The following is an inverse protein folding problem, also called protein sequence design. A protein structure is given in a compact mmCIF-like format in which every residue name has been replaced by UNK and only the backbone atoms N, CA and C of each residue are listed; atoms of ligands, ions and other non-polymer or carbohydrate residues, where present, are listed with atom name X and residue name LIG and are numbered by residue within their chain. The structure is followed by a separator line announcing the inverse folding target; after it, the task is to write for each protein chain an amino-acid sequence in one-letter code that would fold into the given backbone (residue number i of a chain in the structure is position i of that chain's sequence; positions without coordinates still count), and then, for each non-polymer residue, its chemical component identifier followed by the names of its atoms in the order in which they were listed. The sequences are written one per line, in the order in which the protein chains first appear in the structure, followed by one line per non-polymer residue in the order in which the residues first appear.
data_IF_242037628307
#
_entry.id   IF_242037628307
#
_cell.length_a   1.000
_cell.length_b   1.000
_cell.length_c   1.000
_cell.angle_alpha   90.00
_cell.angle_beta   90.00
_cell.angle_gamma   90.00
#
_symmetry.space_group_name_H-M   'P 1'
#
loop_
_entity.id
_entity.type
_entity.pdbx_description
1 polymer ?
#
# COMPACT_ATOMS: atom_id res chain seq x y z
N UNK A 1 -15.58 -15.15 -5.59
CA UNK A 1 -15.14 -16.28 -4.46
C UNK A 1 -15.62 -16.79 -3.54
N UNK A 2 -14.90 -18.18 -3.20
CA UNK A 2 -15.44 -19.46 -2.04
C UNK A 2 -15.61 -18.91 -0.99
N UNK A 3 -16.89 -19.02 -0.14
CA UNK A 3 -16.63 -19.10 1.01
C UNK A 3 -15.73 -19.66 2.33
N UNK A 4 -14.97 -20.46 1.65
CA UNK A 4 -13.74 -21.14 2.45
C UNK A 4 -12.24 -19.46 2.09
N UNK A 5 -12.68 -18.91 1.24
CA UNK A 5 -11.81 -18.08 0.85
C UNK A 5 -12.08 -16.73 1.94
N UNK A 6 -13.13 -16.21 1.45
CA UNK A 6 -13.96 -15.20 2.47
C UNK A 6 -13.56 -15.38 4.26
N UNK A 7 -13.90 -16.71 4.65
CA UNK A 7 -13.78 -17.17 5.89
C UNK A 7 -12.23 -16.69 6.17
N UNK A 8 -11.41 -17.22 5.46
CA UNK A 8 -9.79 -17.14 5.11
C UNK A 8 -9.16 -15.52 5.38
N UNK A 9 -10.05 -14.77 4.53
CA UNK A 9 -9.46 -13.31 4.64
C UNK A 9 -9.98 -12.83 5.91
N UNK A 10 -11.32 -13.34 6.04
CA UNK A 10 -11.78 -12.87 7.62
C UNK A 10 -10.89 -12.56 8.84
N UNK A 11 -10.01 -14.01 8.50
CA UNK A 11 -9.12 -14.43 9.98
C UNK A 11 -7.85 -13.55 9.91
N UNK A 12 -7.42 -13.75 8.69
CA UNK A 12 -6.53 -12.83 8.18
C UNK A 12 -6.56 -11.20 8.71
N UNK A 13 -7.85 -10.96 8.21
CA UNK A 13 -7.90 -9.55 8.89
C UNK A 13 -8.05 -8.86 10.20
N UNK A 14 -8.68 -10.28 10.78
CA UNK A 14 -8.62 -10.31 12.33
C UNK A 14 -7.57 -10.58 13.40
N UNK A 15 -6.84 -11.27 13.09
CA UNK A 15 -5.05 -11.39 13.28
C UNK A 15 -4.45 -10.36 13.19
N UNK A 16 -4.75 -9.58 12.06
CA UNK A 16 -4.20 -8.48 11.63
C UNK A 16 -4.63 -7.12 12.63
N UNK A 17 -5.63 -7.08 12.84
CA UNK A 17 -6.07 -5.75 13.96
C UNK A 17 -6.00 -5.76 15.12
N UNK A 18 -5.73 -7.08 15.58
CA UNK A 18 -5.65 -7.34 16.97
C UNK A 18 -3.83 -6.96 17.03
N UNK A 19 -3.14 -7.54 16.39
CA UNK A 19 -1.60 -7.35 16.53
C UNK A 19 -1.43 -6.03 16.50
N UNK A 20 -2.30 -5.68 15.33
CA UNK A 20 -1.67 -3.57 15.16
C UNK A 20 -2.32 -3.06 16.26
N UNK A 21 -3.33 -3.08 16.63
CA UNK A 21 -3.69 -2.43 18.07
C UNK A 21 -3.11 -2.81 19.54
N UNK A 22 -2.48 -4.05 19.68
CA UNK A 22 -0.69 -4.49 20.46
C UNK A 22 -0.11 -3.41 20.07
N UNK A 23 0.64 -3.78 19.11
CA UNK A 23 1.42 -2.82 18.67
C UNK A 23 1.37 -1.61 18.79
N UNK A 24 0.25 -0.68 18.85
CA UNK A 24 0.11 0.53 18.50
C UNK A 24 0.29 1.22 20.35
N UNK A 25 -0.30 -0.19 20.84
CA UNK A 25 -0.36 0.14 22.81
C UNK A 25 1.25 0.29 23.63
N UNK A 26 1.68 -1.25 23.11
CA UNK A 26 2.65 -1.31 23.58
C UNK A 26 4.29 -1.02 23.00
N UNK A 27 4.21 -1.19 21.56
CA UNK A 27 5.30 -0.88 20.78
C UNK A 27 5.36 -1.91 20.11
N UNK A 28 5.78 -2.28 18.81
CA UNK A 28 6.32 -3.37 18.18
C UNK A 28 7.09 -4.11 18.88
N UNK A 29 8.12 -3.80 19.09
CA UNK A 29 9.09 -5.17 19.71
C UNK A 29 8.98 -5.64 21.11
N UNK A 30 8.46 -4.73 21.69
CA UNK A 30 7.32 -5.09 22.81
C UNK A 30 6.45 -6.56 23.23
N UNK A 31 6.25 -6.37 22.47
CA UNK A 31 4.65 -7.50 21.66
C UNK A 31 4.91 -9.09 21.57
N UNK A 32 5.65 -10.14 21.97
CA UNK A 32 5.35 -11.45 21.49
C UNK A 32 4.51 -11.77 20.46
N UNK A 33 4.89 -12.95 19.52
CA UNK A 33 3.33 -13.17 18.52
C UNK A 33 3.16 -14.13 19.45
N UNK A 34 3.63 -15.03 20.60
CA UNK A 34 2.74 -15.25 21.58
C UNK A 34 1.50 -14.83 22.00
N UNK A 35 1.76 -13.64 22.69
CA UNK A 35 0.46 -12.37 23.11
C UNK A 35 -0.28 -12.09 21.73
N UNK A 36 -0.31 -12.12 20.72
CA UNK A 36 -0.94 -11.89 19.79
C UNK A 36 -1.98 -12.88 19.49
N UNK A 37 -0.86 -14.15 19.36
CA UNK A 37 -1.68 -15.52 18.66
C UNK A 37 -3.00 -15.77 20.17
N UNK A 38 -2.40 -15.30 21.76
CA UNK A 38 -3.44 -15.81 22.32
C UNK A 38 -4.31 -14.52 22.40
N UNK A 39 -4.43 -13.16 21.97
CA UNK A 39 -5.89 -12.28 21.92
C UNK A 39 -6.32 -12.71 20.71
N UNK A 40 -5.62 -13.31 19.80
CA UNK A 40 -6.77 -13.41 18.62
C UNK A 40 -7.16 -14.72 18.51
N UNK A 41 -7.00 -15.64 19.48
CA UNK A 41 -8.26 -16.91 20.27
C UNK A 41 -7.40 -17.84 19.43
N UNK A 42 -6.18 -17.73 19.07
CA UNK A 42 -5.36 -19.17 17.87
C UNK A 42 -4.21 -19.44 18.30
N UNK A 43 -3.90 -20.52 17.91
CA UNK A 43 -2.51 -21.24 18.55
C UNK A 43 -1.57 -20.89 17.41
N UNK A 44 -0.17 -20.53 18.75
CA UNK A 44 1.41 -19.61 17.66
C UNK A 44 1.60 -20.64 16.41
N UNK A 45 1.63 -22.00 16.33
CA UNK A 45 1.39 -22.61 15.03
C UNK A 45 0.27 -22.48 14.22
N UNK A 46 -0.90 -21.63 14.60
CA UNK A 46 -1.88 -21.44 13.31
C UNK A 46 -1.55 -19.86 13.00
N UNK A 47 -1.36 -19.21 13.99
CA UNK A 47 -0.39 -17.57 13.66
C UNK A 47 0.35 -18.09 12.51
N UNK A 48 1.70 -18.33 12.56
CA UNK A 48 2.58 -18.82 11.46
C UNK A 48 1.99 -19.23 10.23
N UNK A 49 0.99 -20.48 10.30
CA UNK A 49 0.41 -20.62 9.16
C UNK A 49 -0.02 -19.38 8.73
N UNK A 50 -0.36 -18.28 8.94
CA UNK A 50 -0.91 -16.90 8.48
C UNK A 50 -0.27 -15.88 8.15
N UNK A 51 0.46 -16.04 8.72
CA UNK A 51 1.66 -14.83 8.96
C UNK A 51 3.15 -15.37 9.31
N UNK A 52 3.47 -15.30 7.81
CA UNK A 52 4.81 -16.11 8.14
C UNK A 52 6.39 -15.96 9.20
N UNK A 53 6.18 -13.64 9.10
CA UNK A 53 6.86 -13.28 9.71
C UNK A 53 5.70 -12.18 11.03
N UNK A 54 6.68 -11.77 12.10
CA UNK A 54 5.95 -10.54 12.81
C UNK A 54 5.28 -9.74 12.13
N UNK A 55 6.55 -9.20 11.37
CA UNK A 55 6.14 -7.68 10.23
C UNK A 55 4.94 -7.93 9.56
N UNK A 56 4.87 -9.21 9.29
CA UNK A 56 3.54 -9.14 8.44
C UNK A 56 2.29 -9.21 8.37
N UNK A 57 2.14 -9.62 10.32
CA UNK A 57 1.13 -9.00 11.13
C UNK A 57 0.26 -8.01 10.95
N UNK A 58 1.51 -6.78 10.97
CA UNK A 58 1.51 -5.24 10.72
C UNK A 58 1.12 -4.61 9.35
N UNK A 59 1.92 -5.68 8.10
CA UNK A 59 1.65 -5.40 6.83
C UNK A 59 0.86 -5.98 6.14
N UNK A 60 -0.28 -7.11 6.90
CA UNK A 60 -1.35 -7.80 6.34
C UNK A 60 -2.33 -6.06 5.32
N UNK A 61 -2.47 -5.32 6.10
CA UNK A 61 -3.13 -4.37 4.96
C UNK A 61 -2.71 -4.15 3.60
N UNK A 62 -1.53 -3.75 3.70
CA UNK A 62 -0.19 -3.49 2.50
C UNK A 62 -0.49 -4.99 1.52
N UNK A 63 -0.71 -5.73 1.71
CA UNK A 63 -0.70 -7.00 1.24
C UNK A 63 -2.08 -6.71 -0.55
N UNK A 64 -3.36 -6.52 0.28
CA UNK A 64 -4.57 -6.66 -0.65
C UNK A 64 -4.13 -5.03 -1.14
N UNK A 65 -2.88 -4.21 -1.46
CA UNK A 65 -2.80 -3.51 -2.30
C UNK A 65 -1.24 -3.70 -3.41
N UNK A 66 -0.96 -4.76 -2.89
CA UNK A 66 0.42 -5.59 -3.44
C UNK A 66 0.27 -5.58 -4.99
N UNK A 67 -0.55 -5.81 -5.59
CA UNK A 67 -1.51 -5.95 -6.91
C UNK A 67 -1.49 -5.25 -7.49
N UNK A 68 -2.55 -3.92 -7.02
CA UNK A 68 -3.45 -2.83 -6.95
C UNK A 68 -3.22 -2.53 -8.59
N UNK A 69 -2.08 -1.79 -8.73
CA UNK A 69 -1.44 -1.22 -10.08
C UNK A 69 -1.62 -1.77 -11.08
N UNK A 70 -1.79 -3.52 -10.99
CA UNK A 70 -1.55 -4.48 -12.25
C UNK A 70 -3.25 -4.47 -12.39
N UNK A 71 -4.07 -4.90 -11.08
CA UNK A 71 -5.47 -5.09 -11.49
C UNK A 71 -6.06 -3.47 -12.03
N UNK A 72 -5.48 -2.35 -11.66
CA UNK A 72 -6.12 -1.39 -11.98
C UNK A 72 -5.17 -1.24 -13.69
N UNK A 73 -4.67 -1.93 -14.29
CA UNK A 73 -3.77 -1.56 -15.43
C UNK A 73 -5.11 -3.05 -16.20
N UNK A 74 -5.29 -3.81 -15.61
CA UNK A 74 -6.04 -5.09 -16.50
C UNK A 74 -7.48 -4.25 -16.87
N UNK A 75 -8.44 -3.99 -15.73
CA UNK A 75 -9.18 -3.17 -15.12
C UNK A 75 -9.11 -2.07 -16.74
N UNK A 76 -8.69 -1.11 -16.71
CA UNK A 76 -8.11 -0.12 -17.70
C UNK A 76 -8.39 -0.93 -19.17
N UNK A 77 -7.77 -2.09 -18.83
CA UNK A 77 -7.54 -2.64 -20.52
C UNK A 77 -9.08 -3.10 -21.12
N UNK A 78 -9.95 -3.47 -20.07
CA UNK A 78 -10.84 -3.92 -20.48
C UNK A 78 -11.73 -2.78 -20.65
N UNK A 79 -11.72 -1.39 -20.54
CA UNK A 79 -12.49 -0.66 -20.68
C UNK A 79 -11.95 0.34 -21.96
N UNK A 80 -10.88 0.07 -22.31
CA UNK A 80 -10.09 0.15 -23.66
C UNK A 80 -9.18 1.43 -23.11
N UNK A 81 -8.65 1.74 -22.15
CA UNK A 81 -8.09 2.53 -21.23
C UNK A 81 -6.85 2.42 -21.21
N UNK A 82 -5.31 3.17 -21.79
CA UNK A 82 -4.47 2.67 -21.61
C UNK A 82 -3.33 2.71 -20.36
N UNK A 83 -2.57 2.19 -20.11
CA UNK A 83 -2.23 2.04 -19.00
C UNK A 83 -1.87 3.03 -17.72
N UNK A 84 -1.47 3.53 -18.35
CA UNK A 84 -0.96 5.06 -17.60
C UNK A 84 -1.99 5.91 -17.12
N UNK A 85 -3.11 6.31 -17.95
CA UNK A 85 -4.22 7.00 -17.73
C UNK A 85 -5.15 6.29 -16.55
N UNK A 86 -4.79 5.17 -16.97
CA UNK A 86 -6.12 4.15 -15.94
C UNK A 86 -5.14 4.30 -14.67
N UNK A 87 -4.17 4.46 -14.07
CA UNK A 87 -3.24 4.34 -13.04
C UNK A 87 -3.02 5.80 -12.15
N UNK A 88 -3.80 6.85 -13.15
CA UNK A 88 -3.54 8.02 -13.24
C UNK A 88 -4.81 8.80 -12.23
N UNK A 89 -5.83 8.03 -13.51
CA UNK A 89 -7.12 8.13 -12.68
C UNK A 89 -7.39 7.57 -11.45
N UNK A 90 -6.81 6.43 -11.04
CA UNK A 90 -7.29 5.68 -9.77
C UNK A 90 -6.56 6.58 -8.36
N UNK A 91 -5.13 6.85 -9.08
CA UNK A 91 -4.62 7.62 -8.00
C UNK A 91 -4.92 8.70 -7.73
N UNK A 92 -5.38 9.75 -8.25
CA UNK A 92 -6.71 10.78 -8.40
C UNK A 92 -7.86 10.77 -7.48
N UNK A 93 -8.55 9.51 -8.01
CA UNK A 93 -9.75 9.01 -7.05
C UNK A 93 -9.05 8.92 -5.79
N UNK A 94 -7.85 8.11 -5.27
CA UNK A 94 -7.44 8.17 -4.04
C UNK A 94 -7.43 9.11 -3.30
N UNK A 95 -6.31 10.17 -4.25
CA UNK A 95 -6.62 11.37 -3.22
C UNK A 95 -8.09 11.81 -2.96
N UNK A 96 -9.15 12.01 -3.53
CA UNK A 96 -10.64 12.15 -3.67
C UNK A 96 -11.05 11.34 -2.02
N UNK A 97 -10.96 10.19 -2.49
CA UNK A 97 -11.13 9.23 -1.51
C UNK A 97 -10.47 9.41 0.23
N UNK A 98 -9.47 10.42 -0.17
CA UNK A 98 -8.37 10.05 0.97
C UNK A 98 -8.04 8.99 1.62
N UNK A 99 -7.67 8.21 0.69
CA UNK A 99 -6.84 6.79 0.37
C UNK A 99 -5.74 6.84 1.29
N UNK A 100 -5.64 6.04 2.32
CA UNK A 100 -4.05 6.00 3.10
C UNK A 100 -3.02 6.12 2.21
N UNK A 101 -3.27 5.07 0.88
CA UNK A 101 -2.42 4.46 0.33
C UNK A 101 -1.71 5.74 -0.54
N UNK A 102 -2.04 7.08 -0.85
CA UNK A 102 -1.54 8.07 -1.38
C UNK A 102 -1.50 8.66 -0.46
N UNK A 103 -0.88 8.38 0.89
CA UNK A 103 0.00 9.65 2.04
C UNK A 103 -1.53 10.69 2.44
N UNK A 104 -2.61 10.81 2.00
CA UNK A 104 -3.58 12.14 1.95
C UNK A 104 -4.38 11.46 3.05
N UNK A 105 -4.16 11.45 4.25
CA UNK A 105 -5.34 10.75 5.33
C UNK A 105 -4.52 11.65 6.48
N UNK A 106 -5.53 12.33 7.08
CA UNK A 106 -4.98 12.82 8.64
C UNK A 106 -5.85 12.20 9.66
N UNK A 107 -6.41 11.16 9.12
CA UNK A 107 -7.35 10.22 10.43
C UNK A 107 -6.02 9.90 11.46
N UNK A 108 -6.18 10.16 13.14
CA UNK A 108 -5.78 10.08 13.90
C UNK A 108 -5.32 8.46 13.78
N UNK A 109 -5.97 7.57 13.48
CA UNK A 109 -5.54 6.19 13.53
C UNK A 109 -4.95 5.69 12.62
N UNK A 110 -4.78 6.68 11.32
CA UNK A 110 -3.92 6.70 10.14
C UNK A 110 -2.62 6.34 10.20
N UNK A 111 -2.55 8.11 10.98
CA UNK A 111 -1.01 8.17 11.64
C UNK A 111 -0.58 7.74 12.60
N UNK A 112 -1.26 7.24 13.44
CA UNK A 112 -0.98 6.43 14.55
C UNK A 112 0.08 4.94 14.13
N UNK A 113 -1.10 4.08 12.78
CA UNK A 113 -0.22 3.07 11.95
C UNK A 113 0.63 3.55 11.69
N UNK A 114 0.74 4.52 10.74
CA UNK A 114 2.17 5.27 9.61
C UNK A 114 3.02 5.35 10.48
N UNK A 115 2.72 5.95 12.12
CA UNK A 115 4.48 6.50 12.67
C UNK A 115 4.53 4.77 13.30
N UNK A 116 3.89 3.53 13.60
CA UNK A 116 4.51 2.14 13.83
C UNK A 116 5.62 1.83 12.68
N UNK A 117 4.63 1.91 11.72
CA UNK A 117 5.57 0.96 10.55
C UNK A 117 6.50 2.12 10.12
N UNK A 118 6.50 3.31 10.28
CA UNK A 118 7.65 3.97 9.08
C UNK A 118 8.79 4.05 10.69
N UNK A 119 8.33 4.02 11.79
CA UNK A 119 9.40 4.57 13.11
C UNK A 119 9.60 3.03 13.52
N UNK A 120 9.37 2.03 12.90
CA UNK A 120 10.04 0.68 13.41
C UNK A 120 11.21 0.10 12.01
N UNK A 121 12.52 -0.08 11.97
CA UNK A 121 13.26 -0.45 10.62
C UNK A 121 13.05 -1.80 10.61
N UNK A 122 12.59 -2.58 11.32
CA UNK A 122 12.00 -4.14 10.27
C UNK A 122 10.74 -4.19 9.54
N UNK A 123 9.91 -3.03 9.48
CA UNK A 123 8.67 -2.82 9.57
C UNK A 123 9.13 -2.30 8.12
N UNK A 124 9.89 -1.10 8.28
CA UNK A 124 10.54 -0.35 6.86
C UNK A 124 11.12 -1.43 6.24
N UNK A 125 12.22 -2.58 6.28
CA UNK A 125 12.77 -3.33 5.80
C UNK A 125 11.62 -4.48 4.83
N UNK A 126 10.81 -4.68 5.42
CA UNK A 126 9.55 -5.28 4.87
C UNK A 126 8.72 -4.99 3.91
N UNK A 127 8.24 -3.79 3.90
CA UNK A 127 7.99 -2.71 3.08
C UNK A 127 8.74 -2.92 2.05
N UNK A 128 10.51 -2.53 2.07
CA UNK A 128 10.59 -2.89 0.54
C UNK A 128 10.73 -4.12 -0.35
N UNK A 129 9.81 -5.00 0.43
CA UNK A 129 9.85 -6.29 -0.34
C UNK A 129 8.46 -6.34 -0.76
N UNK A 130 7.35 -5.43 -0.13
CA UNK A 130 5.94 -5.48 -0.60
C UNK A 130 6.28 -4.56 -1.97
N UNK A 131 7.20 -3.55 -1.82
CA UNK A 131 7.12 -2.56 -3.23
C UNK A 131 7.87 -3.58 -3.76
N UNK A 132 8.91 -4.34 -4.23
CA UNK A 132 9.30 -4.81 -5.46
C UNK A 132 8.40 -6.14 -5.48
N UNK A 133 7.67 -6.53 -5.00
CA UNK A 133 6.67 -7.62 -5.28
C UNK A 133 5.34 -6.30 -6.04
N UNK A 134 5.04 -4.97 -6.10
CA UNK A 134 3.99 -4.31 -6.95
C UNK A 134 5.06 -4.02 -8.06
N UNK A 135 5.74 -4.05 -7.76
CA UNK A 135 6.59 -3.60 -9.24
C UNK A 135 6.46 -4.70 -10.42
N UNK A 136 7.08 -5.99 -9.56
CA UNK A 136 6.71 -7.04 -10.64
C UNK A 136 5.69 -7.72 -11.07
N UNK A 137 4.69 -7.03 -9.70
CA UNK A 137 3.13 -7.71 -10.61
C UNK A 137 2.75 -6.39 -11.41
N UNK A 138 3.24 -5.14 -11.69
CA UNK A 138 2.69 -4.06 -12.49
C UNK A 138 4.04 -4.56 -13.53
N UNK A 139 4.99 -4.82 -13.62
CA UNK A 139 5.21 -5.32 -14.96
C UNK A 139 5.23 -6.59 -15.21
N UNK A 140 4.69 -7.70 -14.88
CA UNK A 140 3.99 -8.52 -15.67
C UNK A 140 2.93 -7.87 -16.26
N UNK A 141 2.05 -7.00 -15.69
CA UNK A 141 1.17 -6.38 -16.27
C UNK A 141 1.17 -5.75 -17.38
N UNK A 142 2.11 -4.64 -17.71
CA UNK A 142 2.99 -4.02 -18.76
C UNK A 142 3.06 -4.60 -19.78
N UNK A 143 3.70 -5.98 -19.34
CA UNK A 143 4.29 -6.65 -21.12
C UNK A 143 5.93 -7.74 -20.22
N UNK A 144 6.50 -8.23 -20.65
CA UNK A 144 7.53 -9.35 -20.48
C UNK A 144 8.91 -8.65 -20.39
N UNK A 145 8.79 -7.53 -21.32
CA UNK A 145 10.33 -6.90 -21.84
C UNK A 145 11.09 -6.22 -20.45
N UNK A 146 12.02 -5.86 -20.82
CA UNK A 146 12.66 -4.82 -20.12
C UNK A 146 12.11 -3.36 -19.64
N UNK A 147 11.52 -3.27 -20.64
CA UNK A 147 10.88 -1.70 -20.54
C UNK A 147 9.48 -2.06 -20.03
N UNK A 148 8.84 -3.31 -19.84
CA UNK A 148 7.96 -2.98 -18.54
C UNK A 148 8.08 -2.76 -17.02
N UNK A 149 9.44 -3.47 -16.93
CA UNK A 149 10.43 -3.18 -15.96
C UNK A 149 10.85 -2.51 -15.40
N UNK A 150 11.36 -1.63 -16.53
CA UNK A 150 11.70 -0.24 -16.03
C UNK A 150 10.38 0.89 -16.45
N UNK A 151 9.16 0.54 -16.69
CA UNK A 151 8.03 1.56 -16.76
C UNK A 151 7.54 1.16 -14.95
N UNK A 152 7.44 -0.19 -14.97
CA UNK A 152 6.47 -0.25 -13.85
C UNK A 152 7.42 0.20 -12.67
N UNK A 153 8.73 0.08 -12.54
CA UNK A 153 9.93 0.70 -11.64
C UNK A 153 9.89 2.57 -11.35
N UNK A 154 9.19 3.28 -12.00
CA UNK A 154 9.31 4.43 -12.45
C UNK A 154 8.13 5.03 -12.06
N UNK A 155 7.17 4.02 -12.42
CA UNK A 155 5.82 4.43 -11.85
C UNK A 155 5.54 3.98 -10.42
N UNK A 156 6.02 2.85 -10.07
CA UNK A 156 5.40 2.85 -8.15
C UNK A 156 6.68 3.65 -7.72
N UNK A 157 7.56 3.75 -8.11
CA UNK A 157 8.20 5.03 -7.14
C UNK A 157 7.57 6.44 -7.58
N UNK A 158 7.24 6.87 -8.50
CA UNK A 158 6.91 8.35 -8.52
C UNK A 158 5.19 8.28 -7.43
N UNK A 159 4.56 7.25 -7.72
CA UNK A 159 3.34 6.90 -6.50
C UNK A 159 3.83 6.78 -5.53
N UNK A 160 5.08 6.40 -4.74
CA UNK A 160 5.68 6.45 -3.72
C UNK A 160 6.16 7.60 -3.05
N UNK A 161 6.56 8.44 -4.23
CA UNK A 161 7.41 9.84 -3.72
C UNK A 161 5.75 10.89 -3.60
N UNK A 162 4.93 10.71 -4.67
CA UNK A 162 3.82 11.78 -4.33
C UNK A 162 3.11 11.04 -2.87
N UNK A 163 2.71 9.84 -2.08
CA UNK A 163 2.77 9.84 -1.15
C UNK A 163 3.52 10.04 -0.18
N UNK A 164 4.82 9.71 0.21
CA UNK A 164 5.66 10.37 1.13
C UNK A 164 5.49 12.22 1.25
N UNK A 165 5.35 12.69 0.23
CA UNK A 165 5.31 13.93 0.37
C UNK A 165 4.13 14.61 0.66
N UNK A 166 2.65 13.78 0.47
CA UNK A 166 1.47 14.20 0.97
C UNK A 166 1.49 13.55 2.13
N UNK A 167 1.89 13.15 3.43
CA UNK A 167 2.03 12.06 4.17
C UNK A 167 3.34 13.24 4.77
N UNK A 168 3.91 13.78 4.78
CA UNK A 168 5.15 14.37 5.41
C UNK A 168 4.39 15.67 5.49
N UNK A 169 3.56 16.30 4.94
CA UNK A 169 2.60 17.59 4.94
C UNK A 169 1.87 17.36 6.25
N UNK A 170 0.94 16.12 6.21
CA UNK A 170 0.18 15.60 7.53
C UNK A 170 0.87 15.08 8.61
N UNK A 171 1.91 15.18 8.11
CA UNK A 171 2.79 14.81 9.87
C UNK A 171 3.23 16.02 10.13
N UNK A 172 4.01 17.20 9.16
CA UNK A 172 3.48 18.46 9.99
C UNK A 172 2.80 19.23 10.69
N UNK A 173 1.33 18.46 10.31
CA UNK A 173 0.14 19.46 11.05
C UNK A 173 -1.00 20.07 9.79
N UNK A 174 -0.37 20.12 8.41
CA UNK A 174 -1.19 20.28 7.81
C UNK A 174 -2.33 19.52 7.63
N UNK A 175 -3.94 19.77 7.45
CA UNK A 175 -5.12 19.18 7.05
C UNK A 175 -4.94 18.41 5.43
N UNK A 176 -5.21 17.47 5.84
CA UNK A 176 -5.52 16.45 4.24
C UNK A 176 -6.42 17.27 3.26
N UNK A 177 -7.42 18.38 3.80
CA UNK A 177 -8.28 19.25 3.33
C UNK A 177 -7.17 20.41 2.12
N UNK A 178 -6.76 20.96 3.56
CA UNK A 178 -5.42 22.20 2.82
C UNK A 178 -4.23 21.32 1.97
N UNK A 179 -3.64 19.90 1.95
CA UNK A 179 -2.83 19.48 0.89
C UNK A 179 -3.66 19.11 -0.07
N UNK A 180 -4.70 18.99 -0.21
CA UNK A 180 -5.29 17.72 -1.32
C UNK A 180 -4.75 18.83 -2.66
N UNK A 181 -5.56 20.02 -2.80
CA UNK A 181 -5.46 20.99 -4.16
C UNK A 181 -3.53 21.08 -4.53
N UNK A 182 -2.79 20.90 -3.80
CA UNK A 182 -1.48 20.86 -4.26
C UNK A 182 -1.38 19.46 -4.33
N UNK A 183 -1.41 18.37 -3.99
CA UNK A 183 -1.29 16.78 -4.13
C UNK A 183 -1.22 16.71 -5.77
N UNK A 184 -3.20 17.29 -5.81
CA UNK A 184 -3.83 16.90 -7.28
C UNK A 184 -2.67 17.31 -8.09
N UNK A 185 -2.01 19.05 -7.97
CA UNK A 185 -1.32 19.33 -8.95
C UNK A 185 -0.08 18.75 -9.37
N UNK A 186 0.39 18.50 -8.03
CA UNK A 186 1.46 17.66 -7.99
C UNK A 186 1.30 15.97 -9.05
N UNK A 187 0.45 15.02 -8.67
CA UNK A 187 0.56 14.11 -9.22
C UNK A 187 -0.11 14.03 -10.74
N UNK A 188 -0.95 15.55 -11.17
CA UNK A 188 -0.97 15.47 -12.35
C UNK A 188 0.48 15.39 -13.16
N UNK A 189 1.36 16.48 -12.92
CA UNK A 189 2.52 16.85 -13.43
C UNK A 189 3.39 15.73 -13.64
N UNK A 190 4.00 14.84 -12.24
CA UNK A 190 4.23 13.42 -12.26
C UNK A 190 3.79 12.74 -13.32
N UNK A 191 2.20 12.42 -13.76
CA UNK A 191 1.77 11.72 -15.01
C UNK A 191 2.14 12.24 -16.09
N UNK A 192 2.09 13.56 -16.21
CA UNK A 192 2.52 13.96 -17.10
C UNK A 192 3.99 13.62 -17.56
N UNK A 193 4.81 14.20 -17.01
CA UNK A 193 6.00 13.56 -16.79
C UNK A 193 6.51 11.75 -17.55
N UNK A 194 5.40 10.92 -16.45
CA UNK A 194 5.66 9.79 -16.56
C UNK A 194 5.30 9.40 -18.19
N UNK A 195 4.28 10.01 -19.02
CA UNK A 195 3.54 10.24 -20.37
C UNK A 195 4.50 10.08 -21.10
N UNK A 196 5.34 11.62 -20.70
CA UNK A 196 6.32 12.08 -22.02
C UNK A 196 7.83 10.95 -22.01
N UNK A 197 8.09 10.22 -21.21
CA UNK A 197 9.05 9.46 -20.68
C UNK A 197 8.79 8.01 -21.16
N UNK A 198 7.35 7.67 -20.98
CA UNK A 198 6.50 5.97 -20.86
C UNK A 198 5.99 5.82 -22.13
N UNK A 199 5.96 6.74 -23.84
CA UNK A 199 4.73 7.03 -24.60
C UNK A 199 4.51 5.83 -25.06
N UNK A 200 4.62 4.60 -25.06
CA UNK A 200 4.09 2.95 -25.14
C UNK A 200 3.16 2.94 -24.07
N UNK A 201 2.52 3.43 -23.03
CA UNK A 201 1.74 3.57 -22.14
C UNK A 201 1.17 4.75 -21.87
N UNK A 202 0.53 5.54 -22.47
CA UNK A 202 0.36 6.69 -22.65
C UNK A 202 -0.99 6.71 -23.36
#
# INVERSE_FOLDING_TARGET
MGLREQKKQQTYQAVSDVAIALFLEKGFDNVPVAEVAAAAGISKPTLFRYFPAKEDLALHRFSDHEDEAARVVAQGRTEGIAPLPALRRHFLAGLDGRDPVTGLNDDPRVRAYHGLLYGTPSLVARLFSYQGRAEGALAAALGTDIGARLAAGQIIAVQRILADENWRRIQAGESAEAVHADAVVAAEEAFAQLRDGLGRYA
#
